data_IF_418058449982
#
_entry.id   IF_418058449982
#
_cell.length_a   1.000
_cell.length_b   1.000
_cell.length_c   1.000
_cell.angle_alpha   90.00
_cell.angle_beta   90.00
_cell.angle_gamma   90.00
#
_symmetry.space_group_name_H-M   'P 1'
#
loop_
_entity.id
_entity.type
_entity.pdbx_description
1 polymer ?
#
# COMPACT_ATOMS: atom_id res chain seq x y z
N UNK A 1 -6.70 -36.58 22.62
CA UNK A 1 -6.14 -35.17 21.92
C UNK A 1 -7.62 -34.63 21.78
N UNK A 2 -7.94 -33.22 22.26
CA UNK A 2 -9.21 -32.54 22.27
C UNK A 2 -8.81 -32.00 20.41
N UNK A 3 -9.33 -32.46 19.65
CA UNK A 3 -9.27 -32.32 18.22
C UNK A 3 -10.21 -30.80 18.00
N UNK A 4 -10.80 -30.60 18.34
CA UNK A 4 -12.35 -29.59 18.29
C UNK A 4 -11.75 -28.15 18.09
N UNK A 5 -10.68 -28.00 18.89
CA UNK A 5 -10.17 -26.71 19.44
C UNK A 5 -8.69 -26.56 17.95
N UNK A 6 -8.35 -25.52 17.44
CA UNK A 6 -7.85 -24.78 16.53
C UNK A 6 -6.03 -25.03 17.33
N UNK A 7 -6.38 -24.35 18.71
CA UNK A 7 -5.57 -24.54 20.17
C UNK A 7 -4.91 -25.53 20.00
N UNK A 8 -4.99 -26.56 20.29
CA UNK A 8 -4.79 -28.15 20.64
C UNK A 8 -4.34 -29.06 19.50
N UNK A 9 -4.80 -28.45 17.78
CA UNK A 9 -3.71 -28.73 17.08
C UNK A 9 -2.42 -27.79 16.29
N UNK A 10 -2.23 -26.81 16.93
CA UNK A 10 -1.32 -25.62 16.22
C UNK A 10 -0.04 -25.18 17.11
N UNK A 11 -0.59 -25.06 19.00
CA UNK A 11 0.25 -24.88 19.73
C UNK A 11 0.73 -26.19 19.73
N UNK A 12 2.40 -25.95 19.88
CA UNK A 12 3.36 -26.59 19.59
C UNK A 12 3.48 -27.60 21.07
N UNK A 13 3.76 -26.79 22.41
CA UNK A 13 3.91 -26.86 23.55
C UNK A 13 2.63 -27.59 24.19
N UNK A 14 2.43 -28.87 24.68
CA UNK A 14 1.39 -29.56 25.41
C UNK A 14 1.26 -29.37 26.65
N UNK A 15 0.40 -29.81 27.78
CA UNK A 15 0.93 -29.83 29.11
C UNK A 15 1.86 -30.68 30.01
N UNK A 16 1.88 -31.56 28.83
CA UNK A 16 2.81 -32.92 29.52
C UNK A 16 4.29 -32.04 29.65
N UNK A 17 4.92 -31.09 28.18
CA UNK A 17 6.10 -30.84 27.81
C UNK A 17 6.37 -29.62 29.05
N UNK A 18 5.28 -28.86 29.44
CA UNK A 18 5.51 -27.63 30.51
C UNK A 18 6.15 -27.99 31.33
N UNK A 19 6.40 -28.71 32.03
CA UNK A 19 7.07 -28.85 33.64
C UNK A 19 8.63 -29.33 32.93
N UNK A 20 8.79 -29.81 32.10
CA UNK A 20 10.13 -30.48 31.68
C UNK A 20 10.90 -29.06 31.24
N UNK A 21 10.40 -28.12 30.48
CA UNK A 21 10.81 -27.15 29.89
C UNK A 21 10.87 -26.06 31.14
N UNK A 22 10.15 -25.95 31.80
CA UNK A 22 10.04 -25.24 33.41
C UNK A 22 11.81 -25.53 34.23
N UNK A 23 11.40 -26.80 34.34
CA UNK A 23 12.85 -27.36 34.85
C UNK A 23 13.78 -27.16 34.71
N UNK A 24 13.66 -26.86 32.99
CA UNK A 24 15.14 -26.62 32.16
C UNK A 24 15.73 -25.32 32.42
N UNK A 25 14.60 -24.46 32.34
CA UNK A 25 14.88 -22.68 32.35
C UNK A 25 15.05 -22.53 33.85
N UNK A 26 14.90 -23.56 35.12
CA UNK A 26 14.91 -22.82 36.50
C UNK A 26 13.78 -22.45 37.55
N UNK A 27 12.43 -22.42 36.48
CA UNK A 27 11.66 -22.11 37.02
C UNK A 27 10.37 -22.67 37.33
N UNK A 28 9.44 -22.57 38.49
CA UNK A 28 8.50 -23.57 38.98
C UNK A 28 7.14 -23.30 38.60
N UNK A 29 6.92 -22.40 37.83
CA UNK A 29 5.92 -22.07 36.69
C UNK A 29 6.01 -20.63 35.88
N UNK A 30 4.74 -20.81 34.70
CA UNK A 30 4.60 -19.60 33.71
C UNK A 30 4.80 -18.36 34.24
N UNK A 31 4.01 -18.24 35.31
CA UNK A 31 3.77 -16.95 36.00
C UNK A 31 5.56 -16.33 37.21
N UNK A 32 6.16 -17.09 36.87
CA UNK A 32 7.47 -16.77 37.66
C UNK A 32 8.24 -16.55 36.50
N UNK A 33 8.50 -17.40 35.16
CA UNK A 33 9.08 -16.66 34.22
C UNK A 33 8.52 -15.71 33.84
N UNK A 34 7.33 -15.04 33.54
CA UNK A 34 6.31 -14.08 33.23
C UNK A 34 6.94 -12.81 33.90
N UNK A 35 7.33 -12.94 35.33
CA UNK A 35 7.80 -11.94 36.49
C UNK A 35 9.22 -11.48 36.36
N UNK A 36 9.90 -12.63 36.32
CA UNK A 36 11.18 -12.56 36.30
C UNK A 36 11.70 -12.10 34.61
N UNK A 37 11.31 -12.22 33.57
CA UNK A 37 10.98 -11.32 32.29
C UNK A 37 10.83 -10.29 32.02
N UNK A 38 9.43 -10.00 32.24
CA UNK A 38 8.58 -8.69 32.03
C UNK A 38 8.36 -7.87 32.78
N UNK A 39 8.84 -6.84 32.93
CA UNK A 39 8.94 -5.54 34.24
C UNK A 39 7.64 -5.48 34.52
N UNK A 40 7.24 -5.20 35.70
CA UNK A 40 5.93 -5.07 36.78
C UNK A 40 5.36 -3.79 35.86
N UNK A 41 5.91 -2.71 35.55
CA UNK A 41 5.32 -1.89 35.07
C UNK A 41 4.57 -1.76 33.74
N UNK A 42 5.13 -2.70 33.10
CA UNK A 42 3.88 -3.37 32.00
C UNK A 42 3.20 -4.40 31.98
N UNK A 43 3.70 -5.33 33.00
CA UNK A 43 2.35 -6.47 32.85
C UNK A 43 1.23 -6.30 33.09
N UNK A 44 0.44 -6.98 32.48
CA UNK A 44 -1.10 -6.62 33.12
C UNK A 44 -1.42 -7.39 34.24
N UNK A 45 -1.96 -6.35 34.85
CA UNK A 45 -2.98 -7.05 36.06
C UNK A 45 -3.62 -8.52 36.37
N UNK A 46 -4.54 -8.39 35.08
CA UNK A 46 -5.38 -8.94 35.12
C UNK A 46 -5.62 -9.81 33.88
N UNK A 47 -5.94 -10.82 33.21
CA UNK A 47 -6.15 -11.32 31.83
C UNK A 47 -7.01 -10.68 31.15
N UNK A 48 -7.01 -10.49 29.71
CA UNK A 48 -7.77 -9.97 28.70
C UNK A 48 -9.39 -10.85 28.63
N UNK A 49 -9.82 -9.80 29.08
CA UNK A 49 -11.33 -10.25 28.93
C UNK A 49 -12.05 -10.72 27.38
N UNK A 50 -11.07 -11.88 27.16
CA UNK A 50 -11.55 -12.77 25.76
C UNK A 50 -12.75 -13.42 25.98
N UNK A 51 -13.57 -13.45 25.05
CA UNK A 51 -14.36 -14.91 25.16
C UNK A 51 -13.75 -16.11 24.90
N UNK A 52 -14.54 -17.26 25.33
CA UNK A 52 -14.33 -18.29 25.16
C UNK A 52 -13.73 -19.08 23.62
N UNK A 53 -12.87 -19.67 23.70
CA UNK A 53 -12.51 -20.13 22.07
C UNK A 53 -13.83 -20.94 21.57
N UNK A 54 -14.23 -20.88 20.66
CA UNK A 54 -15.03 -21.50 19.80
C UNK A 54 -14.16 -22.62 19.30
N UNK A 55 -15.08 -23.94 18.68
CA UNK A 55 -14.75 -24.97 17.85
C UNK A 55 -14.71 -24.66 16.00
N UNK A 56 -14.12 -24.91 15.47
CA UNK A 56 -14.02 -24.60 13.92
C UNK A 56 -15.60 -25.37 13.32
N UNK A 57 -16.20 -25.33 13.86
CA UNK A 57 -17.98 -25.24 13.04
C UNK A 57 -18.29 -24.03 13.68
N UNK A 58 -17.93 -23.83 15.49
CA UNK A 58 -19.15 -22.74 15.73
C UNK A 58 -18.50 -21.79 14.91
N UNK A 59 -17.00 -21.38 14.60
CA UNK A 59 -15.91 -20.49 14.23
C UNK A 59 -16.93 -19.84 13.22
N UNK A 60 -16.95 -20.67 12.36
CA UNK A 60 -17.19 -21.15 10.64
C UNK A 60 -18.88 -20.43 10.53
N UNK A 61 -19.74 -20.85 11.15
CA UNK A 61 -21.09 -20.51 11.29
C UNK A 61 -21.39 -19.08 12.25
N UNK A 62 -20.26 -18.51 13.36
CA UNK A 62 -20.41 -17.05 13.47
C UNK A 62 -19.50 -16.13 12.67
N UNK A 63 -18.67 -16.41 12.11
CA UNK A 63 -18.19 -16.06 10.44
C UNK A 63 -19.11 -15.81 9.33
N UNK A 64 -20.13 -16.66 9.24
CA UNK A 64 -21.12 -16.87 8.20
C UNK A 64 -22.48 -15.72 8.40
N UNK A 65 -22.65 -16.09 9.45
CA UNK A 65 -23.30 -14.63 10.61
C UNK A 65 -23.14 -13.69 10.35
N UNK A 66 -21.88 -13.26 10.86
CA UNK A 66 -20.92 -11.56 10.58
C UNK A 66 -21.03 -11.74 9.64
N UNK A 67 -20.29 -12.07 8.17
CA UNK A 67 -20.62 -11.59 6.84
C UNK A 67 -21.98 -10.98 5.99
N UNK A 68 -22.71 -12.23 6.58
CA UNK A 68 -24.04 -11.56 5.87
C UNK A 68 -24.86 -10.61 6.28
N UNK A 69 -24.40 -10.00 7.29
CA UNK A 69 -24.95 -8.50 7.68
C UNK A 69 -24.58 -7.64 7.00
N UNK A 70 -23.44 -7.74 5.91
CA UNK A 70 -23.16 -6.81 5.19
C UNK A 70 -23.99 -6.86 3.98
N UNK A 71 -24.34 -5.62 3.47
CA UNK A 71 -25.67 -5.28 2.64
C UNK A 71 -24.56 -5.38 1.40
N UNK A 72 -24.68 -5.41 0.36
CA UNK A 72 -23.89 -5.30 -1.12
C UNK A 72 -25.05 -4.63 -1.98
N UNK A 73 -24.98 -2.99 -2.23
CA UNK A 73 -25.29 -2.46 -3.00
C UNK A 73 -24.32 -1.79 -4.14
N UNK A 74 -25.13 -1.37 -4.80
CA UNK A 74 -24.39 -0.82 -6.25
C UNK A 74 -23.26 0.47 -5.99
N UNK A 75 -22.47 0.64 -5.94
CA UNK A 75 -21.53 1.48 -5.69
C UNK A 75 -21.60 2.75 -6.58
N UNK A 76 -21.84 3.99 -6.15
CA UNK A 76 -21.32 4.94 -6.99
C UNK A 76 -20.54 6.38 -6.53
N UNK A 77 -19.91 5.82 -5.50
CA UNK A 77 -18.46 6.67 -5.24
C UNK A 77 -17.83 7.41 -5.58
N UNK A 78 -17.25 6.50 -6.79
CA UNK A 78 -16.44 7.25 -7.89
C UNK A 78 -15.19 7.14 -7.62
N UNK A 79 -14.01 7.83 -7.94
CA UNK A 79 -12.84 8.75 -7.22
C UNK A 79 -11.93 7.75 -6.93
N UNK A 80 -11.78 6.94 -8.10
CA UNK A 80 -10.80 5.51 -7.97
C UNK A 80 -11.75 4.28 -7.11
N UNK A 81 -12.74 4.39 -6.75
CA UNK A 81 -13.30 3.29 -5.81
C UNK A 81 -14.04 2.73 -6.98
N UNK A 82 -13.68 1.80 -8.09
CA UNK A 82 -14.83 1.53 -8.83
C UNK A 82 -14.45 0.37 -8.99
N UNK A 83 -15.66 -0.94 -8.72
CA UNK A 83 -15.46 -2.43 -8.63
C UNK A 83 -14.76 -2.98 -10.14
N UNK A 84 -14.31 -3.65 -9.70
CA UNK A 84 -13.56 -5.30 -10.52
C UNK A 84 -13.80 -6.20 -11.11
N UNK A 85 -13.83 -6.62 -12.08
CA UNK A 85 -14.26 -8.18 -12.31
C UNK A 85 -13.30 -9.39 -11.90
N UNK A 86 -12.98 -9.60 -11.18
CA UNK A 86 -11.83 -11.15 -11.32
C UNK A 86 -11.89 -11.96 -11.83
N UNK A 87 -11.03 -12.33 -12.99
CA UNK A 87 -10.84 -13.45 -13.46
C UNK A 87 -10.57 -15.23 -12.82
N UNK A 88 -11.92 -15.59 -13.10
CA UNK A 88 -11.77 -17.24 -12.30
C UNK A 88 -10.57 -18.17 -11.88
N UNK A 89 -9.59 -17.77 -12.97
CA UNK A 89 -8.14 -18.03 -13.31
C UNK A 89 -7.40 -17.28 -11.70
N UNK A 90 -7.49 -16.56 -12.07
CA UNK A 90 -6.62 -15.66 -10.92
C UNK A 90 -7.08 -15.82 -10.14
N UNK A 91 -8.46 -15.97 -9.18
CA UNK A 91 -8.88 -15.65 -8.09
C UNK A 91 -8.51 -17.91 -7.88
N UNK A 92 -8.62 -18.80 -8.12
CA UNK A 92 -8.27 -19.77 -8.34
C UNK A 92 -6.97 -20.11 -7.99
N UNK A 93 -6.19 -19.54 -8.94
CA UNK A 93 -4.25 -19.65 -9.08
C UNK A 93 -4.09 -18.71 -8.31
N UNK A 94 -4.32 -17.75 -7.39
CA UNK A 94 -3.39 -16.45 -7.06
C UNK A 94 -4.75 -16.32 -5.41
N UNK A 95 -5.44 -16.11 -5.63
CA UNK A 95 -5.77 -15.76 -4.54
C UNK A 95 -7.05 -16.87 -3.69
N UNK A 96 -6.96 -17.99 -4.10
CA UNK A 96 -7.04 -19.53 -3.14
C UNK A 96 -5.72 -19.77 -3.01
N UNK A 97 -4.74 -20.15 -3.67
CA UNK A 97 -2.95 -20.40 -3.83
C UNK A 97 -2.51 -20.13 -2.40
N UNK A 98 -1.94 -21.11 -1.18
CA UNK A 98 -1.97 -20.90 -0.32
C UNK A 98 -0.10 -20.32 -0.62
N UNK A 99 0.51 -20.51 -2.09
CA UNK A 99 1.27 -20.61 -1.74
C UNK A 99 1.79 -18.56 -2.08
N UNK A 100 0.25 -18.13 -2.70
CA UNK A 100 0.52 -16.64 -2.70
C UNK A 100 0.52 -16.28 -1.54
N UNK A 101 -1.08 -16.61 -0.74
CA UNK A 101 -1.44 -15.71 0.26
C UNK A 101 -0.48 -15.92 1.60
N UNK A 102 0.65 -16.61 2.13
CA UNK A 102 1.47 -16.72 2.90
C UNK A 102 1.88 -15.63 2.86
N UNK A 103 2.24 -14.77 4.50
CA UNK A 103 2.47 -13.56 4.76
C UNK A 103 4.12 -13.41 4.71
N UNK A 104 4.68 -14.42 3.61
CA UNK A 104 6.39 -14.54 4.03
C UNK A 104 7.15 -12.88 3.56
N UNK A 105 7.57 -12.10 3.57
CA UNK A 105 8.36 -11.17 3.52
C UNK A 105 9.38 -11.82 2.65
N UNK A 106 10.02 -11.22 0.87
CA UNK A 106 11.25 -12.08 0.79
C UNK A 106 12.30 -11.25 0.65
N UNK A 107 12.56 -11.37 2.17
CA UNK A 107 13.99 -10.95 2.87
C UNK A 107 15.17 -11.55 1.92
N UNK A 108 15.04 -13.02 2.07
CA UNK A 108 15.83 -14.55 1.35
C UNK A 108 15.63 -14.58 0.15
N UNK A 109 16.21 -13.90 -0.52
CA UNK A 109 15.80 -14.27 -2.53
C UNK A 109 16.31 -15.57 -2.31
N UNK A 110 17.34 -16.35 -2.02
CA UNK A 110 17.34 -18.00 -2.40
C UNK A 110 16.08 -18.65 -2.10
N UNK A 111 15.46 -18.25 -0.89
CA UNK A 111 13.82 -18.88 -1.18
C UNK A 111 12.79 -18.59 -1.44
N UNK A 112 13.08 -17.25 -1.87
CA UNK A 112 11.59 -16.38 -2.80
C UNK A 112 12.03 -16.06 -4.05
N UNK A 113 12.51 -17.21 -4.66
CA UNK A 113 12.92 -16.96 -6.29
C UNK A 113 11.75 -16.66 -6.93
N UNK A 114 10.56 -17.20 -6.82
CA UNK A 114 9.17 -17.10 -7.42
C UNK A 114 8.97 -16.04 -7.38
N UNK A 115 8.81 -15.36 -5.89
CA UNK A 115 8.01 -14.06 -5.69
C UNK A 115 8.50 -13.10 -6.41
N UNK A 116 10.19 -13.09 -6.65
CA UNK A 116 10.99 -12.19 -6.97
C UNK A 116 11.01 -11.78 -8.55
N UNK A 117 10.72 -13.29 -9.05
CA UNK A 117 10.75 -13.28 -10.59
C UNK A 117 8.53 -12.35 -10.92
N UNK A 118 7.94 -12.36 -10.06
CA UNK A 118 6.66 -11.75 -10.29
C UNK A 118 6.71 -10.67 -9.84
N UNK A 119 7.89 -9.83 -8.84
CA UNK A 119 7.69 -8.63 -8.83
C UNK A 119 8.44 -8.26 -10.15
N UNK A 120 9.57 -8.87 -10.24
CA UNK A 120 9.96 -8.41 -12.17
C UNK A 120 8.83 -8.15 -13.08
N UNK A 121 8.47 -9.17 -13.14
CA UNK A 121 7.17 -9.03 -14.42
C UNK A 121 6.21 -8.44 -14.55
N UNK A 122 5.94 -8.13 -12.91
CA UNK A 122 5.03 -6.38 -12.69
C UNK A 122 5.53 -5.42 -12.81
N UNK A 123 6.76 -5.19 -12.24
CA UNK A 123 7.70 -3.71 -12.78
C UNK A 123 7.61 -4.11 -15.07
N UNK A 124 8.03 -4.91 -15.25
CA UNK A 124 8.14 -4.97 -16.94
C UNK A 124 6.77 -4.50 -17.56
N UNK A 125 5.53 -5.25 -16.52
CA UNK A 125 4.40 -5.09 -17.29
C UNK A 125 3.68 -3.71 -17.23
N UNK A 126 4.00 -2.94 -15.87
CA UNK A 126 3.92 -1.41 -15.70
C UNK A 126 4.47 -0.11 -16.55
N UNK A 127 5.82 -0.74 -16.89
CA UNK A 127 6.86 -0.15 -17.81
C UNK A 127 6.16 -0.29 -19.24
N UNK A 128 5.62 -1.42 -19.60
CA UNK A 128 5.38 -1.40 -21.44
C UNK A 128 4.06 -0.98 -21.32
N UNK A 129 2.54 -1.29 -20.00
CA UNK A 129 1.55 -0.62 -20.33
C UNK A 129 1.84 0.74 -20.33
N UNK A 130 2.60 1.91 -19.80
CA UNK A 130 2.85 3.13 -19.20
C UNK A 130 3.86 3.94 -20.28
N UNK A 131 4.38 3.00 -21.20
CA UNK A 131 6.05 3.52 -21.52
C UNK A 131 6.93 4.42 -21.06
N UNK A 132 6.57 3.99 -19.66
CA UNK A 132 7.84 4.74 -18.60
C UNK A 132 9.06 3.74 -18.45
N UNK A 133 10.10 4.51 -18.51
CA UNK A 133 11.79 4.05 -18.95
C UNK A 133 11.79 2.88 -17.83
N UNK A 134 10.89 2.82 -16.46
CA UNK A 134 11.56 2.41 -15.24
C UNK A 134 10.30 2.76 -14.36
N UNK A 135 10.19 1.44 -13.84
CA UNK A 135 8.61 0.98 -12.67
C UNK A 135 9.63 0.48 -11.67
N UNK A 136 8.78 0.46 -10.42
CA UNK A 136 9.11 0.27 -9.60
C UNK A 136 8.14 -1.45 -8.92
N UNK A 137 8.42 -1.72 -7.98
CA UNK A 137 7.73 -2.77 -7.57
C UNK A 137 6.10 -2.16 -6.84
N UNK A 138 4.90 -3.02 -7.01
CA UNK A 138 3.94 -2.08 -6.11
C UNK A 138 3.72 -1.63 -5.38
N UNK A 139 3.09 -0.26 -4.92
CA UNK A 139 2.66 0.06 -3.00
C UNK A 139 1.55 -0.36 -2.63
N UNK A 140 1.46 0.16 -1.62
CA UNK A 140 0.37 -0.58 -0.79
C UNK A 140 -0.96 0.06 -1.32
N UNK A 141 -1.17 1.21 -1.60
CA UNK A 141 -2.20 1.76 -2.51
C UNK A 141 -2.11 2.92 -3.32
N UNK A 142 -3.17 3.64 -4.55
CA UNK A 142 -2.41 4.94 -4.71
C UNK A 142 -2.23 6.06 -3.88
N UNK A 143 -2.72 6.09 -2.55
CA UNK A 143 -2.65 7.56 -2.21
C UNK A 143 -1.18 7.33 -1.78
N UNK A 144 -0.52 6.14 -1.14
CA UNK A 144 0.64 5.68 -0.35
C UNK A 144 1.41 5.58 -1.78
N UNK A 145 1.32 5.53 -2.98
CA UNK A 145 2.43 5.59 -3.90
C UNK A 145 2.25 7.48 -4.66
N UNK A 146 1.03 7.93 -4.50
CA UNK A 146 1.53 9.93 -4.48
C UNK A 146 2.42 10.16 -3.34
N UNK A 147 1.83 9.84 -2.23
CA UNK A 147 2.86 10.30 -0.78
C UNK A 147 4.13 9.58 -1.15
N UNK A 148 4.49 8.65 -1.74
CA UNK A 148 6.32 8.09 -1.90
C UNK A 148 7.07 9.23 -3.06
N UNK A 149 6.35 9.55 -3.94
CA UNK A 149 6.62 10.19 -4.90
C UNK A 149 7.02 11.48 -4.63
N UNK A 150 5.55 11.99 -3.88
CA UNK A 150 6.22 13.32 -3.31
C UNK A 150 7.62 13.33 -2.39
N UNK A 151 7.72 12.23 -1.31
CA UNK A 151 8.77 12.06 -0.99
C UNK A 151 9.98 12.03 -2.06
N UNK A 152 10.02 11.04 -2.60
CA UNK A 152 11.02 10.86 -3.30
C UNK A 152 11.32 12.46 -4.20
N UNK A 153 10.64 12.95 -4.87
CA UNK A 153 11.13 14.41 -5.49
C UNK A 153 11.54 15.21 -4.54
N UNK A 154 10.76 15.37 -2.92
CA UNK A 154 11.48 16.39 -2.10
C UNK A 154 13.06 15.82 -2.04
N UNK A 155 13.29 14.21 -2.10
CA UNK A 155 14.89 13.97 -1.84
C UNK A 155 15.90 14.43 -3.37
N UNK A 156 15.42 14.81 -4.51
CA UNK A 156 15.92 14.99 -5.86
C UNK A 156 16.00 16.43 -5.89
N UNK A 157 15.48 17.25 -4.96
CA UNK A 157 15.61 18.49 -5.23
C UNK A 157 17.40 18.84 -5.83
N UNK A 158 17.19 19.73 -6.53
CA UNK A 158 19.02 20.08 -6.69
C UNK A 158 19.49 20.70 -5.68
N UNK A 159 20.62 20.92 -5.82
CA UNK A 159 21.64 21.70 -4.83
C UNK A 159 20.97 23.06 -4.24
N UNK A 160 20.47 23.20 -5.67
CA UNK A 160 20.30 25.16 -5.32
C UNK A 160 18.76 25.48 -5.04
N UNK A 161 17.92 24.64 -4.94
CA UNK A 161 16.29 24.32 -4.56
C UNK A 161 16.77 23.76 -2.51
N UNK A 162 17.66 23.19 -2.62
CA UNK A 162 17.61 22.39 -1.01
C UNK A 162 18.98 23.88 -0.48
N UNK A 163 19.57 24.76 -1.04
CA UNK A 163 20.19 25.86 -0.56
C UNK A 163 19.18 27.11 -0.14
N UNK A 164 18.42 26.73 -0.85
CA UNK A 164 17.11 28.02 -0.97
C UNK A 164 15.96 27.86 -0.51
N UNK A 165 16.14 26.63 0.17
CA UNK A 165 15.34 25.80 1.12
C UNK A 165 13.28 25.57 0.40
N UNK A 166 13.34 25.47 -0.70
CA UNK A 166 13.01 25.32 -1.79
C UNK A 166 12.04 23.71 -1.01
N UNK A 167 10.38 24.11 -0.37
CA UNK A 167 10.12 23.08 0.14
C UNK A 167 8.58 23.04 0.33
N UNK A 168 7.96 23.46 -0.96
CA UNK A 168 6.53 23.58 -1.14
C UNK A 168 6.20 22.58 -2.41
N UNK A 169 5.11 21.70 -2.53
CA UNK A 169 4.81 20.91 -3.11
C UNK A 169 3.28 21.42 -3.19
N UNK A 170 3.31 21.91 -4.69
CA UNK A 170 1.75 22.05 -5.02
C UNK A 170 1.48 20.83 -5.77
N UNK A 171 -0.15 20.47 -5.29
CA UNK A 171 -1.30 19.63 -5.22
C UNK A 171 -2.51 19.90 -6.11
N UNK A 172 -2.48 19.67 -7.45
CA UNK A 172 -3.77 20.09 -7.78
C UNK A 172 -5.32 20.56 -6.61
N UNK A 173 -5.88 20.65 -6.73
CA UNK A 173 -7.51 20.94 -6.14
C UNK A 173 -8.20 19.68 -6.37
N UNK A 174 -7.92 19.74 -7.89
CA UNK A 174 -8.56 18.54 -8.63
C UNK A 174 -8.27 16.64 -7.82
N UNK A 175 -7.56 16.54 -7.14
CA UNK A 175 -7.00 15.38 -6.73
C UNK A 175 -7.50 14.63 -6.00
N UNK A 176 -7.93 13.43 -5.60
CA UNK A 176 -8.60 12.82 -4.79
C UNK A 176 -8.59 13.13 -3.62
N UNK A 177 -9.60 13.40 -2.40
CA UNK A 177 -9.53 13.87 -1.65
C UNK A 177 -8.47 12.78 -0.58
N UNK A 178 -8.80 11.32 -0.95
CA UNK A 178 -7.68 9.98 0.50
C UNK A 178 -6.31 10.74 -0.03
N UNK A 179 -6.39 10.95 -1.51
CA UNK A 179 -4.76 10.89 -1.71
C UNK A 179 -4.31 12.36 -1.26
N UNK A 180 -4.75 13.40 -1.01
CA UNK A 180 -4.21 14.51 -0.80
C UNK A 180 -3.74 14.66 0.71
N UNK A 181 -4.94 13.44 1.81
CA UNK A 181 -4.68 13.43 3.02
C UNK A 181 -3.46 12.60 3.57
N UNK A 182 -3.21 11.94 2.52
CA UNK A 182 -2.22 10.82 2.89
C UNK A 182 -0.81 11.57 2.36
N UNK A 183 -0.59 12.21 1.32
CA UNK A 183 0.09 13.50 1.16
C UNK A 183 0.45 14.16 2.49
N UNK A 184 -0.52 14.83 2.69
CA UNK A 184 -0.77 15.84 3.81
C UNK A 184 0.20 15.19 4.80
N UNK A 185 -0.40 13.88 5.18
CA UNK A 185 0.44 13.10 6.55
C UNK A 185 1.64 12.78 6.74
N UNK A 186 2.47 12.47 5.35
CA UNK A 186 3.70 11.68 4.52
C UNK A 186 4.55 13.17 4.82
N UNK A 187 3.83 14.13 4.60
CA UNK A 187 4.91 15.77 3.96
C UNK A 187 5.26 16.16 5.43
N UNK A 188 4.53 16.71 5.93
CA UNK A 188 4.24 17.25 7.45
C UNK A 188 5.73 17.18 8.11
N UNK A 189 5.78 15.91 8.47
CA UNK A 189 6.83 15.33 9.40
C UNK A 189 8.45 16.17 8.40
N UNK A 190 8.17 16.16 7.32
CA UNK A 190 9.55 16.16 6.37
C UNK A 190 9.56 17.88 6.84
N UNK A 191 9.05 18.38 6.64
CA UNK A 191 8.98 19.91 7.08
C UNK A 191 8.63 20.24 5.41
N UNK A 192 8.00 19.52 4.29
CA UNK A 192 7.11 19.83 3.16
C UNK A 192 5.72 20.83 3.47
N UNK A 193 5.34 21.60 2.64
CA UNK A 193 4.35 22.78 2.74
C UNK A 193 3.60 22.13 1.55
N UNK A 194 2.27 21.85 1.49
CA UNK A 194 1.52 21.71 0.93
C UNK A 194 0.89 23.01 0.25
N UNK A 195 0.79 23.08 -1.03
CA UNK A 195 -0.16 24.36 -1.63
C UNK A 195 -1.23 23.83 -2.70
N UNK A 196 -2.44 24.13 -2.02
CA UNK A 196 -3.84 23.28 -2.99
C UNK A 196 -3.87 24.31 -3.73
N UNK A 197 -4.12 24.04 -5.11
CA UNK A 197 -5.17 25.03 -6.03
C UNK A 197 -5.05 24.93 -7.48
N UNK A 198 -5.66 25.65 -8.53
CA UNK A 198 -5.96 24.89 -9.77
C UNK A 198 -4.81 25.00 -10.43
N UNK A 199 -3.82 23.70 -11.19
CA UNK A 199 -2.42 23.98 -11.84
C UNK A 199 -2.84 25.08 -13.27
N UNK A 200 -4.11 25.68 -13.45
CA UNK A 200 -3.81 26.39 -14.40
C UNK A 200 -3.80 27.96 -13.54
N UNK A 201 -3.38 28.17 -13.02
CA UNK A 201 -3.23 29.49 -12.18
C UNK A 201 -2.02 29.36 -11.49
N UNK A 202 -1.49 28.40 -11.39
CA UNK A 202 0.06 28.30 -10.52
C UNK A 202 0.84 29.12 -11.38
N UNK A 203 1.65 30.05 -10.34
CA UNK A 203 2.72 30.57 -10.85
C UNK A 203 3.84 30.45 -10.40
N UNK A 204 4.60 29.25 -10.90
CA UNK A 204 5.96 28.96 -10.14
C UNK A 204 7.03 29.58 -9.94
N UNK A 205 6.91 29.49 -8.09
CA UNK A 205 7.97 30.36 -7.74
C UNK A 205 9.10 29.81 -7.34
N UNK A 206 10.27 29.59 -6.80
CA UNK A 206 11.51 29.16 -6.42
C UNK A 206 11.05 28.33 -5.22
N UNK A 207 10.32 28.53 -4.80
CA UNK A 207 9.69 27.70 -3.23
C UNK A 207 8.86 26.13 -4.04
N UNK A 208 8.48 26.31 -4.73
CA UNK A 208 7.90 24.90 -5.59
C UNK A 208 9.09 24.15 -6.05
N UNK A 209 9.22 22.87 -5.42
CA UNK A 209 9.75 22.16 -6.03
C UNK A 209 9.40 20.78 -6.62
N UNK A 210 8.20 20.55 -6.71
CA UNK A 210 7.60 19.67 -7.17
C UNK A 210 5.93 19.59 -7.65
N UNK A 211 5.32 19.39 -8.25
CA UNK A 211 3.73 19.59 -8.26
C UNK A 211 3.38 17.73 -8.81
N UNK A 212 1.86 17.92 -7.98
CA UNK A 212 1.29 16.27 -8.37
C UNK A 212 -0.24 16.89 -9.05
N UNK A 213 -0.32 16.32 -9.94
CA UNK A 213 -1.30 15.93 -10.60
C UNK A 213 -2.66 14.49 -10.59
N UNK A 214 -3.76 14.88 -11.15
CA UNK A 214 -4.88 13.44 -10.74
C UNK A 214 -4.73 13.26 -12.51
N UNK A 215 -5.22 12.10 -12.79
CA UNK A 215 -5.69 12.14 -14.19
C UNK A 215 -6.38 10.75 -14.30
N UNK A 216 -7.78 10.28 -14.38
CA UNK A 216 -8.48 11.41 -14.65
C UNK A 216 -8.51 12.25 -13.18
N UNK A 217 -9.32 13.65 -13.55
CA UNK A 217 -9.20 13.96 -12.15
C UNK A 217 -10.40 13.56 -11.30
N UNK A 218 -10.79 14.59 -9.97
CA UNK A 218 -11.89 14.40 -8.67
C UNK A 218 -12.66 14.16 -9.88
N UNK A 219 -13.11 15.40 -11.12
CA UNK A 219 -14.37 15.77 -11.22
C UNK A 219 -14.73 14.60 -12.99
N UNK A 220 -13.55 14.02 -12.72
CA UNK A 220 -13.77 12.86 -14.35
C UNK A 220 -13.21 13.55 -15.21
N UNK A 221 -12.41 14.44 -15.42
CA UNK A 221 -12.31 15.30 -16.42
C UNK A 221 -10.64 14.81 -17.40
N UNK A 222 -10.20 14.87 -18.17
CA UNK A 222 -9.22 14.19 -18.84
C UNK A 222 -8.89 15.71 -19.68
N UNK A 223 -7.62 15.98 -18.68
CA UNK A 223 -7.10 17.26 -19.35
C UNK A 223 -5.46 17.21 -19.92
N UNK A 224 -5.51 17.94 -20.57
CA UNK A 224 -4.16 17.71 -21.49
C UNK A 224 -2.88 18.56 -20.53
N UNK A 225 -1.94 17.91 -19.99
CA UNK A 225 -1.02 18.56 -19.43
C UNK A 225 0.07 18.67 -19.55
N UNK A 226 0.70 18.96 -20.75
CA UNK A 226 1.70 19.17 -21.75
C UNK A 226 2.28 20.33 -21.50
N UNK A 227 1.33 21.06 -22.08
CA UNK A 227 1.84 22.55 -21.39
C UNK A 227 2.35 23.08 -20.17
N UNK A 228 1.41 22.23 -19.32
CA UNK A 228 1.84 22.59 -17.47
C UNK A 228 3.10 22.16 -17.48
N UNK A 229 3.67 20.63 -17.68
CA UNK A 229 4.72 20.01 -17.34
C UNK A 229 5.83 20.43 -18.31
N UNK A 230 5.64 20.82 -19.65
CA UNK A 230 6.47 21.95 -20.19
C UNK A 230 6.83 23.13 -19.21
N UNK A 231 5.86 24.13 -18.74
CA UNK A 231 6.54 25.45 -17.68
C UNK A 231 6.91 24.85 -16.82
N UNK A 232 6.61 23.41 -16.01
CA UNK A 232 6.73 23.15 -14.74
C UNK A 232 8.69 22.78 -14.93
N UNK A 233 9.04 21.96 -15.76
CA UNK A 233 10.53 21.33 -16.03
C UNK A 233 11.06 23.04 -16.46
N UNK A 234 10.35 23.48 -17.32
CA UNK A 234 11.02 25.12 -17.47
C UNK A 234 11.75 25.44 -16.11
N UNK A 235 10.85 25.63 -14.95
CA UNK A 235 11.52 26.27 -13.44
C UNK A 235 11.73 25.38 -12.65
N UNK A 236 12.54 24.28 -13.24
CA UNK A 236 12.83 22.92 -12.43
C UNK A 236 12.19 22.13 -11.21
N UNK A 237 10.51 22.12 -11.68
CA UNK A 237 9.80 21.38 -10.95
C UNK A 237 9.67 20.48 -11.40
N UNK A 238 9.81 19.15 -10.65
CA UNK A 238 9.40 17.72 -11.36
C UNK A 238 7.63 18.01 -11.16
N UNK A 239 7.20 16.90 -12.01
CA UNK A 239 5.76 16.48 -11.70
C UNK A 239 5.50 14.80 -11.49
N UNK A 240 4.77 14.55 -11.07
CA UNK A 240 4.19 13.67 -10.73
C UNK A 240 2.75 13.23 -11.25
N UNK A 241 2.35 12.14 -11.94
CA UNK A 241 0.58 12.20 -12.71
C UNK A 241 0.52 10.77 -11.67
N UNK A 242 -0.43 11.35 -10.82
CA UNK A 242 -1.81 9.79 -9.68
C UNK A 242 -2.76 9.94 -10.98
N UNK A 243 -2.22 8.78 -12.04
CA UNK A 243 -3.08 8.14 -13.06
C UNK A 243 -3.35 6.80 -12.83
N UNK A 244 -5.05 6.80 -13.66
CA UNK A 244 -5.59 5.18 -13.54
C UNK A 244 -4.67 4.55 -14.48
N UNK A 245 -4.18 3.22 -14.28
CA UNK A 245 -3.53 2.56 -15.32
C UNK A 245 -4.55 2.54 -16.79
N UNK A 246 -5.93 2.44 -16.79
CA UNK A 246 -6.43 2.40 -18.23
C UNK A 246 -6.11 4.01 -18.73
N UNK A 247 -5.53 4.75 -18.43
CA UNK A 247 -5.30 6.46 -19.00
C UNK A 247 -4.11 6.14 -19.15
N UNK A 248 -3.24 4.67 -19.54
CA UNK A 248 -2.43 4.36 -20.31
C UNK A 248 -2.34 4.60 -22.02
N UNK A 249 -3.67 4.33 -22.20
CA UNK A 249 -4.26 3.87 -23.72
C UNK A 249 -4.17 5.41 -24.57
N UNK A 250 -4.51 6.47 -23.59
CA UNK A 250 -4.32 7.97 -24.15
C UNK A 250 -3.04 8.50 -24.49
N UNK A 251 -1.94 8.28 -23.56
CA UNK A 251 -0.52 8.59 -23.48
C UNK A 251 0.39 7.94 -24.43
N UNK A 252 0.64 6.49 -24.66
CA UNK A 252 1.27 5.81 -25.04
C UNK A 252 0.68 5.71 -26.27
N UNK A 253 2.25 5.11 -27.18
CA UNK A 253 1.77 4.62 -27.72
C UNK A 253 1.31 3.54 -28.53
N UNK A 254 0.79 3.89 -29.97
CA UNK A 254 -0.14 2.65 -30.32
C UNK A 254 0.19 1.69 -29.61
N UNK A 255 -0.91 0.99 -29.76
CA UNK A 255 -1.05 -0.66 -29.49
C UNK A 255 0.45 -1.50 -30.35
N UNK A 256 0.54 -2.56 -30.31
CA UNK A 256 1.43 -3.51 -31.03
C UNK A 256 0.58 -3.93 -32.29
N UNK A 257 -0.83 -3.70 -31.85
CA UNK A 257 -1.77 -3.86 -33.29
C UNK A 257 -1.82 -2.45 -34.40
N UNK A 258 -1.64 -0.84 -33.41
CA UNK A 258 -1.30 -0.26 -34.32
C UNK A 258 0.05 0.38 -34.89
N UNK A 259 1.08 -0.75 -34.52
CA UNK A 259 2.63 -0.35 -35.19
C UNK A 259 2.34 -1.05 -36.01
N UNK A 260 1.56 -1.83 -36.72
CA UNK A 260 1.89 -2.90 -38.01
C UNK A 260 1.58 -1.75 -39.17
N UNK A 261 0.78 -0.52 -39.49
CA UNK A 261 0.33 0.09 -40.95
C UNK A 261 1.62 1.23 -40.91
N UNK A 262 2.91 1.26 -40.26
CA UNK A 262 3.82 2.10 -40.43
C UNK A 262 4.86 1.59 -41.14
#
# INVERSE_FOLDING_TARGET
MKTDLLADRHIGIQEEDLPVMLEKIGVKSLDELINKTIPSKIRLKEPLPLAAPMTEREFAEHITELASQNKIYTSYIGMGWYDSITPAVIQRNVFENPVWYTSYTPYQTEVSQGRLEALMNFQTVISDLTAMPLANCSLLDESTAAAEAATMMYGLRTRDQQKSGANVLFVDEEIFPQNLAVIQTRALPQGMKIQVGNYKELAFTPEIFACILQYPNASGSVEDYREFVEKAHAAHCKVAVDADIMSCLLYTSPSPRDGATS
#
